data_IF_332642384980
#
_entry.id   IF_332642384980
#
_cell.length_a   1.000
_cell.length_b   1.000
_cell.length_c   1.000
_cell.angle_alpha   90.00
_cell.angle_beta   90.00
_cell.angle_gamma   90.00
#
_symmetry.space_group_name_H-M   'P 1'
#
loop_
_entity.id
_entity.type
_entity.pdbx_description
1 polymer ?
#
# COMPACT_ATOMS: atom_id res chain seq x y z
N UNK A 1 -3.55 -8.52 66.33
CA UNK A 1 -3.32 -10.12 66.88
C UNK A 1 -4.50 -10.59 65.96
N UNK A 2 -4.97 -10.72 64.73
CA UNK A 2 -5.76 -12.27 65.00
C UNK A 2 -5.06 -12.71 63.07
N UNK A 3 -5.03 -13.93 63.10
CA UNK A 3 -3.94 -14.40 62.33
C UNK A 3 -5.31 -15.36 61.60
N UNK A 4 -5.26 -15.19 60.16
CA UNK A 4 -6.60 -16.00 59.56
C UNK A 4 -5.71 -16.77 58.28
N UNK A 5 -5.51 -17.83 58.67
CA UNK A 5 -5.30 -19.25 57.98
C UNK A 5 -6.19 -19.43 56.80
N UNK A 6 -5.71 -19.51 55.39
CA UNK A 6 -6.65 -19.67 54.07
C UNK A 6 -6.25 -21.06 53.65
N UNK A 7 -7.20 -21.75 53.83
CA UNK A 7 -7.14 -23.50 53.68
C UNK A 7 -7.16 -23.47 52.27
N UNK A 8 -6.55 -23.96 51.77
CA UNK A 8 -6.48 -24.72 50.15
C UNK A 8 -7.66 -26.45 50.26
N UNK A 9 -8.37 -25.95 49.71
CA UNK A 9 -9.15 -27.83 49.26
C UNK A 9 -8.80 -28.06 48.01
N UNK A 10 -8.05 -28.90 48.24
CA UNK A 10 -7.83 -29.78 46.79
C UNK A 10 -8.97 -30.64 46.46
N UNK A 11 -9.92 -30.72 45.49
CA UNK A 11 -10.36 -31.63 45.28
C UNK A 11 -9.84 -32.46 44.00
N UNK A 12 -10.21 -33.74 43.92
CA UNK A 12 -9.88 -34.77 43.49
C UNK A 12 -11.43 -35.07 42.32
N UNK A 13 -11.09 -35.60 40.60
CA UNK A 13 -12.26 -36.04 40.29
C UNK A 13 -12.83 -37.39 40.79
N UNK A 14 -13.91 -37.83 40.66
CA UNK A 14 -14.39 -39.38 40.98
C UNK A 14 -15.50 -39.50 39.94
N UNK A 15 -15.42 -40.40 38.86
CA UNK A 15 -16.12 -41.01 37.79
C UNK A 15 -17.88 -41.08 38.36
N UNK A 16 -18.62 -40.47 37.50
CA UNK A 16 -19.67 -40.97 37.46
C UNK A 16 -20.16 -41.10 36.09
N UNK A 17 -20.92 -42.18 35.17
CA UNK A 17 -21.44 -42.73 34.01
C UNK A 17 -22.56 -42.35 34.20
N UNK A 18 -22.87 -42.05 32.68
CA UNK A 18 -23.66 -42.37 31.56
C UNK A 18 -25.39 -42.20 31.89
N UNK A 19 -26.25 -41.60 30.75
CA UNK A 19 -27.19 -41.40 29.97
C UNK A 19 -27.71 -40.06 29.99
N UNK A 20 -28.38 -39.35 29.02
CA UNK A 20 -29.12 -39.20 27.92
C UNK A 20 -28.99 -38.44 26.85
N UNK A 21 -29.68 -39.10 25.80
CA UNK A 21 -29.81 -38.87 24.27
C UNK A 21 -30.73 -37.34 24.51
N UNK A 22 -30.04 -36.43 23.66
CA UNK A 22 -31.07 -34.92 23.27
C UNK A 22 -30.79 -34.59 22.40
N UNK A 23 -30.69 -34.88 20.95
CA UNK A 23 -30.53 -34.13 19.87
C UNK A 23 -30.80 -32.94 19.71
N UNK A 24 -30.20 -31.66 19.87
CA UNK A 24 -30.59 -30.58 19.66
C UNK A 24 -29.50 -29.70 18.65
N UNK A 25 -29.72 -29.61 17.15
CA UNK A 25 -28.47 -28.87 16.37
C UNK A 25 -28.06 -27.48 17.10
N UNK A 26 -26.62 -27.82 17.78
CA UNK A 26 -25.63 -26.53 17.44
C UNK A 26 -25.50 -26.50 16.29
N UNK A 27 -25.68 -25.04 16.00
CA UNK A 27 -25.03 -24.39 14.63
C UNK A 27 -23.52 -23.84 15.37
N UNK A 28 -22.62 -24.60 15.20
CA UNK A 28 -21.56 -24.47 15.60
C UNK A 28 -21.21 -22.95 14.72
N UNK A 29 -21.02 -21.45 15.03
CA UNK A 29 -20.12 -20.83 14.32
C UNK A 29 -18.51 -20.81 14.42
N UNK A 30 -18.42 -21.76 13.15
CA UNK A 30 -17.20 -21.74 12.36
C UNK A 30 -16.74 -20.04 12.41
N UNK A 31 -16.02 -19.46 13.25
CA UNK A 31 -15.53 -18.41 12.72
C UNK A 31 -14.44 -18.79 11.15
N UNK A 32 -14.83 -18.08 10.50
CA UNK A 32 -13.81 -18.41 9.30
C UNK A 32 -12.15 -18.23 9.39
N UNK A 33 -11.73 -19.32 9.27
CA UNK A 33 -10.10 -19.04 9.30
C UNK A 33 -10.16 -18.43 8.30
N UNK A 34 -8.58 -17.20 8.42
CA UNK A 34 -8.31 -17.03 6.89
C UNK A 34 -7.76 -17.76 6.28
N UNK A 35 -8.69 -18.00 5.15
CA UNK A 35 -7.85 -18.76 3.99
C UNK A 35 -7.14 -17.52 3.53
N UNK A 36 -5.39 -18.64 2.81
CA UNK A 36 -4.59 -17.72 2.81
C UNK A 36 -5.28 -16.43 1.63
N UNK A 37 -4.97 -15.11 1.71
CA UNK A 37 -5.68 -14.69 0.46
C UNK A 37 -4.74 -14.77 -0.43
N UNK A 38 -5.16 -15.27 -1.43
CA UNK A 38 -4.70 -15.63 -3.01
C UNK A 38 -4.68 -13.99 -3.88
N UNK A 39 -3.22 -13.50 -3.94
CA UNK A 39 -2.41 -12.41 -4.46
C UNK A 39 -3.86 -11.37 -5.34
N UNK A 40 -4.60 -11.92 -5.82
CA UNK A 40 -6.00 -11.47 -6.71
C UNK A 40 -6.47 -10.56 -6.06
N UNK A 41 -6.72 -10.35 -4.61
CA UNK A 41 -7.54 -9.35 -3.76
C UNK A 41 -6.75 -7.86 -4.00
N UNK A 42 -5.36 -7.67 -4.50
CA UNK A 42 -4.94 -6.59 -3.85
C UNK A 42 -4.52 -5.93 -5.60
N UNK A 43 -4.68 -4.75 -5.46
CA UNK A 43 -4.22 -3.39 -6.78
C UNK A 43 -2.82 -3.32 -5.76
N UNK A 44 -1.87 -2.44 -6.77
CA UNK A 44 -1.18 -1.98 -6.87
C UNK A 44 -1.89 -0.49 -6.89
N UNK A 45 -1.26 0.69 -6.34
CA UNK A 45 -1.38 2.27 -6.78
C UNK A 45 -0.05 2.96 -7.03
N UNK A 46 -0.31 3.75 -7.97
CA UNK A 46 0.90 4.70 -8.35
C UNK A 46 0.52 5.57 -8.07
N UNK A 47 0.46 6.52 -7.26
CA UNK A 47 0.32 7.97 -7.18
C UNK A 47 1.45 8.76 -8.09
N UNK A 48 0.73 9.79 -9.32
CA UNK A 48 1.83 10.17 -10.40
C UNK A 48 0.66 11.49 -10.35
N UNK A 49 -0.16 12.18 -9.54
CA UNK A 49 -1.05 13.29 -9.60
C UNK A 49 -0.52 14.46 -9.58
N UNK A 50 0.81 14.31 -8.90
CA UNK A 50 1.63 15.85 -8.53
C UNK A 50 2.25 16.60 -9.78
N UNK A 51 2.20 18.12 -9.49
CA UNK A 51 2.81 18.72 -10.47
C UNK A 51 4.28 19.00 -11.16
N UNK A 52 4.99 18.49 -9.87
CA UNK A 52 6.09 18.41 -9.75
C UNK A 52 7.23 19.42 -9.94
N UNK A 53 6.09 20.74 -9.19
CA UNK A 53 6.62 22.28 -9.57
C UNK A 53 8.32 22.64 -8.35
N UNK A 54 8.85 21.51 -7.62
CA UNK A 54 9.91 22.06 -7.04
C UNK A 54 11.32 21.50 -7.81
N UNK A 55 10.81 20.43 -9.30
CA UNK A 55 11.55 20.12 -10.13
C UNK A 55 11.77 21.04 -11.07
N UNK A 56 13.05 21.84 -10.92
CA UNK A 56 13.33 23.33 -11.80
C UNK A 56 13.79 22.93 -13.42
N UNK A 57 13.70 22.03 -14.18
CA UNK A 57 14.16 21.65 -15.45
C UNK A 57 13.03 21.84 -16.52
N UNK A 58 13.47 21.54 -17.72
CA UNK A 58 12.36 21.89 -18.62
C UNK A 58 11.67 20.59 -19.04
N UNK A 59 11.79 19.69 -17.86
CA UNK A 59 11.03 18.85 -18.41
C UNK A 59 10.15 18.18 -17.08
N UNK A 60 8.78 17.61 -16.92
CA UNK A 60 8.27 17.14 -16.05
C UNK A 60 9.38 15.95 -15.16
N UNK A 61 9.40 16.05 -13.44
CA UNK A 61 10.45 15.49 -12.89
C UNK A 61 9.74 13.54 -13.68
N UNK A 62 8.83 13.80 -13.71
CA UNK A 62 8.59 11.83 -13.96
C UNK A 62 9.31 11.85 -15.27
N UNK A 63 9.21 12.19 -16.20
CA UNK A 63 10.18 12.01 -17.35
C UNK A 63 11.59 12.69 -17.67
N UNK A 64 12.30 12.65 -16.59
CA UNK A 64 13.56 12.86 -15.86
C UNK A 64 14.23 11.86 -15.78
N UNK A 65 15.69 11.50 -16.43
CA UNK A 65 16.45 10.02 -16.51
C UNK A 65 17.24 10.04 -15.44
N UNK A 66 16.98 8.72 -15.06
CA UNK A 66 17.94 8.29 -14.24
C UNK A 66 19.56 8.48 -14.21
N UNK A 67 19.52 7.80 -15.48
CA UNK A 67 21.27 8.25 -15.96
C UNK A 67 21.11 8.85 -17.41
N UNK A 68 21.87 9.23 -17.72
CA UNK A 68 21.90 9.82 -19.50
C UNK A 68 21.47 9.21 -20.80
N UNK A 69 21.19 8.03 -20.74
CA UNK A 69 20.70 6.96 -21.45
C UNK A 69 19.49 6.47 -20.89
N UNK A 70 19.48 6.28 -19.55
CA UNK A 70 18.13 5.03 -18.63
C UNK A 70 17.26 5.37 -19.12
N UNK A 71 16.60 4.27 -18.45
CA UNK A 71 14.94 4.87 -17.69
C UNK A 71 14.71 6.45 -17.29
N UNK A 72 13.34 6.60 -17.48
CA UNK A 72 13.19 7.89 -16.50
C UNK A 72 12.24 7.39 -15.09
N UNK A 73 12.15 8.29 -14.45
CA UNK A 73 11.49 7.99 -13.05
C UNK A 73 9.85 7.43 -13.00
N UNK A 74 9.75 7.45 -13.95
CA UNK A 74 8.43 6.65 -14.25
C UNK A 74 8.48 5.89 -14.62
N UNK A 75 9.20 5.62 -15.53
CA UNK A 75 9.34 4.28 -16.35
C UNK A 75 9.68 3.24 -15.04
N UNK A 76 10.93 3.78 -14.66
CA UNK A 76 11.35 2.62 -13.51
C UNK A 76 10.66 2.08 -12.42
N UNK A 77 9.41 3.68 -11.64
CA UNK A 77 8.64 3.10 -10.61
C UNK A 77 7.67 2.09 -11.44
N UNK A 78 6.98 2.63 -12.16
CA UNK A 78 6.15 1.55 -13.34
C UNK A 78 6.79 -0.18 -13.59
N UNK A 79 7.85 -0.04 -13.76
CA UNK A 79 8.31 -1.05 -14.04
C UNK A 79 8.74 -2.15 -12.63
N UNK A 80 9.17 -1.40 -11.71
CA UNK A 80 8.94 -2.36 -10.24
C UNK A 80 7.38 -2.60 -10.07
N UNK A 81 6.71 -1.68 -10.18
CA UNK A 81 5.25 -1.90 -9.63
C UNK A 81 4.52 -3.28 -10.25
N UNK A 82 5.02 -3.23 -11.58
CA UNK A 82 4.68 -4.72 -12.48
C UNK A 82 5.42 -5.58 -12.48
N UNK A 83 6.80 -5.24 -12.48
CA UNK A 83 7.46 -6.92 -11.44
C UNK A 83 7.52 -6.93 -10.71
N UNK A 84 6.70 -6.71 -9.63
CA UNK A 84 6.26 -7.17 -8.54
C UNK A 84 4.84 -7.98 -8.48
N UNK A 85 4.30 -8.24 -9.59
CA UNK A 85 3.43 -9.03 -10.01
C UNK A 85 1.78 -9.22 -8.34
N UNK A 86 2.28 -7.89 -7.98
CA UNK A 86 0.99 -8.13 -6.55
C UNK A 86 -0.50 -7.84 -6.96
N UNK A 87 -0.62 -7.11 -8.64
CA UNK A 87 -1.97 -7.51 -8.69
C UNK A 87 -1.92 -6.17 -10.30
N UNK A 88 -3.10 -5.76 -10.47
CA UNK A 88 -3.55 -4.61 -11.46
C UNK A 88 -2.49 -3.37 -10.63
N UNK A 89 -2.37 -2.79 -11.71
CA UNK A 89 -1.56 -1.24 -11.43
C UNK A 89 -2.18 0.07 -11.74
N UNK A 90 -3.32 0.42 -10.67
CA UNK A 90 -3.46 1.60 -11.36
C UNK A 90 -2.86 3.06 -10.37
N UNK A 91 -2.55 3.52 -12.22
CA UNK A 91 -2.10 4.64 -12.06
C UNK A 91 -2.75 6.23 -12.13
N UNK A 92 -2.43 6.66 -10.65
CA UNK A 92 -4.10 7.83 -11.03
C UNK A 92 -2.83 8.92 -11.20
N UNK A 93 -3.16 9.95 -11.96
CA UNK A 93 -2.73 10.72 -13.07
C UNK A 93 -3.74 11.96 -12.23
N UNK A 94 -3.13 13.40 -12.45
CA UNK A 94 -3.70 14.77 -12.17
C UNK A 94 -3.37 15.54 -13.17
N UNK A 95 -1.68 16.43 -12.46
CA UNK A 95 -1.33 17.54 -13.34
C UNK A 95 -1.02 16.90 -15.15
N UNK A 96 -0.42 15.84 -14.87
CA UNK A 96 -0.16 15.01 -16.28
C UNK A 96 -1.59 14.19 -16.79
N UNK A 97 -2.13 14.17 -17.47
CA UNK A 97 -3.18 13.56 -18.06
C UNK A 97 -2.21 12.33 -19.48
N UNK A 98 -3.18 11.40 -19.41
CA UNK A 98 -3.11 10.27 -20.36
C UNK A 98 -2.27 10.62 -21.74
N UNK A 99 -2.47 11.94 -22.19
CA UNK A 99 -2.08 11.96 -23.18
C UNK A 99 -0.30 12.64 -23.11
N UNK A 100 -0.56 13.32 -22.40
CA UNK A 100 1.11 13.78 -21.57
C UNK A 100 2.29 12.57 -21.52
N UNK A 101 1.16 11.30 -20.83
CA UNK A 101 2.38 9.95 -20.46
C UNK A 101 2.40 9.45 -21.41
N UNK A 102 1.79 9.42 -22.53
CA UNK A 102 1.67 8.64 -24.24
C UNK A 102 2.44 9.45 -25.11
N UNK A 103 3.32 10.81 -24.61
CA UNK A 103 4.31 11.38 -25.17
C UNK A 103 5.46 10.78 -25.16
N UNK A 104 6.16 9.97 -24.04
CA UNK A 104 7.39 9.53 -23.95
C UNK A 104 6.91 8.28 -24.38
N UNK A 105 7.63 7.56 -25.72
CA UNK A 105 7.27 5.82 -25.92
C UNK A 105 7.18 5.20 -25.46
N UNK A 106 8.36 5.19 -24.10
CA UNK A 106 8.53 4.46 -23.57
C UNK A 106 7.48 3.92 -22.54
N UNK A 107 6.99 4.77 -22.07
CA UNK A 107 5.86 4.91 -20.87
C UNK A 107 4.78 4.69 -21.72
N UNK A 108 4.56 5.06 -22.94
CA UNK A 108 3.73 4.61 -23.40
C UNK A 108 3.40 3.41 -23.83
N UNK A 109 4.80 2.13 -23.98
CA UNK A 109 4.68 1.27 -24.02
C UNK A 109 4.43 0.08 -22.76
N UNK A 110 4.44 0.93 -21.89
CA UNK A 110 4.24 0.15 -20.54
C UNK A 110 2.79 0.46 -20.32
N UNK A 111 2.55 2.04 -20.86
CA UNK A 111 0.92 1.71 -20.62
C UNK A 111 -0.31 0.97 -21.66
N UNK A 112 1.01 0.15 -22.55
CA UNK A 112 -0.31 -0.77 -23.22
C UNK A 112 0.31 -2.28 -22.44
N UNK A 113 0.55 -2.40 -21.18
CA UNK A 113 0.48 -3.50 -19.91
C UNK A 113 -1.08 -3.50 -19.88
N UNK A 114 -1.86 -4.92 -20.15
CA UNK A 114 -3.13 -4.70 -19.94
C UNK A 114 -3.37 -4.84 -18.32
N UNK A 115 -2.17 -5.13 -17.52
CA UNK A 115 -2.52 -4.77 -15.67
C UNK A 115 -2.81 -3.80 -15.53
N UNK A 116 -1.87 -2.27 -16.57
CA UNK A 116 -1.99 -1.18 -16.00
C UNK A 116 -3.49 -0.33 -16.29
N UNK A 117 -4.06 0.56 -15.16
CA UNK A 117 -5.15 1.83 -15.67
C UNK A 117 -5.21 2.80 -15.42
N UNK A 118 -5.08 3.42 -16.32
CA UNK A 118 -4.99 5.26 -16.31
C UNK A 118 -6.03 5.04 -14.64
N UNK A 119 -6.08 6.56 -13.47
CA UNK A 119 -6.99 6.71 -13.23
C UNK A 119 -6.98 8.45 -13.41
N UNK A 120 -7.69 8.98 -13.80
CA UNK A 120 -7.38 10.36 -13.81
C UNK A 120 -8.11 10.98 -12.04
N UNK A 121 -7.47 11.68 -11.29
CA UNK A 121 -7.89 12.89 -10.38
C UNK A 121 -7.85 14.32 -10.80
N UNK A 122 -9.29 15.03 -11.17
CA UNK A 122 -9.28 15.89 -11.58
C UNK A 122 -9.14 17.40 -10.64
N UNK A 123 -9.09 16.37 -9.46
CA UNK A 123 -9.02 17.64 -8.21
C UNK A 123 -8.00 17.36 -7.60
N UNK A 124 -6.83 17.26 -8.13
CA UNK A 124 -5.46 16.79 -7.73
C UNK A 124 -4.66 17.82 -7.04
N UNK A 125 -4.91 19.43 -7.32
CA UNK A 125 -4.42 20.14 -6.48
C UNK A 125 -4.82 20.35 -5.48
N UNK A 126 -5.85 19.52 -4.80
CA UNK A 126 -6.55 19.54 -3.36
C UNK A 126 -5.58 18.52 -2.32
N UNK A 127 -4.48 18.28 -3.01
CA UNK A 127 -3.39 17.07 -2.38
C UNK A 127 -4.06 15.95 -2.70
N UNK A 128 -2.81 14.92 -1.77
CA UNK A 128 -3.17 13.70 -2.16
C UNK A 128 -4.18 12.75 -1.76
N UNK A 129 -4.72 13.61 -0.50
CA UNK A 129 -6.12 12.55 -0.15
C UNK A 129 -7.20 11.85 -1.34
N UNK A 130 -7.02 13.54 -2.12
CA UNK A 130 -8.05 12.83 -3.28
C UNK A 130 -7.53 12.04 -4.16
N UNK A 131 -6.49 11.83 -4.61
CA UNK A 131 -5.95 10.98 -5.43
C UNK A 131 -5.76 9.38 -4.92
N UNK A 132 -5.61 9.44 -3.43
CA UNK A 132 -5.52 8.08 -2.85
C UNK A 132 -7.81 7.83 -3.13
N UNK A 133 -8.54 8.33 -2.69
CA UNK A 133 -9.91 8.31 -2.80
C UNK A 133 -10.11 7.51 -4.32
N UNK A 134 -9.64 8.33 -5.37
CA UNK A 134 -9.87 7.94 -6.65
C UNK A 134 -9.00 6.55 -6.82
N UNK A 135 -7.90 6.64 -6.26
CA UNK A 135 -7.80 4.52 -5.92
C UNK A 135 -8.56 3.53 -5.46
N UNK A 136 -9.10 4.08 -4.02
CA UNK A 136 -9.73 3.20 -3.05
C UNK A 136 -10.75 3.20 -4.12
N UNK A 137 -12.16 3.87 -4.77
CA UNK A 137 -13.06 3.79 -5.49
C UNK A 137 -12.71 2.80 -6.78
N UNK A 138 -11.52 3.57 -7.66
CA UNK A 138 -11.48 2.01 -8.18
C UNK A 138 -11.08 1.06 -8.31
N UNK A 139 -10.11 0.41 -6.95
CA UNK A 139 -10.06 -1.01 -6.65
C UNK A 139 -11.77 -1.35 -5.53
N UNK A 140 -12.48 -0.63 -5.11
CA UNK A 140 -13.69 -1.19 -4.81
C UNK A 140 -14.81 -0.99 -6.22
N UNK A 141 -14.35 -0.47 -7.25
CA UNK A 141 -15.11 -1.30 -8.26
C UNK A 141 -14.41 -2.10 -9.38
N UNK A 142 -13.62 -2.51 -9.20
CA UNK A 142 -13.17 -3.93 -9.49
C UNK A 142 -13.04 -5.09 -8.55
N UNK A 143 -13.58 -5.05 -7.63
CA UNK A 143 -13.19 -5.81 -6.37
C UNK A 143 -12.40 -6.29 -5.66
N UNK A 144 -11.27 -5.52 -5.64
CA UNK A 144 -10.44 -5.44 -4.34
C UNK A 144 -10.41 -5.29 -3.37
N UNK A 145 -10.00 -5.91 -1.90
CA UNK A 145 -10.21 -5.32 -0.49
C UNK A 145 -8.68 -4.65 0.10
N UNK A 146 -8.05 -4.78 -0.93
CA UNK A 146 -6.56 -3.97 -0.02
C UNK A 146 -5.87 -3.38 -1.83
N UNK A 147 -5.16 -2.25 -1.53
CA UNK A 147 -4.25 -1.77 -2.21
C UNK A 147 -3.01 -1.16 -1.53
N UNK A 148 -2.20 -1.53 -2.43
CA UNK A 148 -0.57 -1.11 -1.98
C UNK A 148 0.14 0.14 -2.57
N UNK A 149 -0.01 1.25 -1.84
CA UNK A 149 0.39 2.53 -2.29
C UNK A 149 1.72 3.01 -2.14
N UNK A 150 2.18 3.33 -3.71
CA UNK A 150 3.51 4.28 -3.52
C UNK A 150 3.57 5.66 -5.06
N UNK A 151 4.30 6.36 -4.37
CA UNK A 151 4.50 7.11 -5.24
C UNK A 151 5.72 6.52 -6.70
N UNK A 152 5.05 7.60 -7.71
CA UNK A 152 5.78 7.86 -8.93
C UNK A 152 7.21 8.39 -9.13
N UNK A 153 7.77 9.08 -8.20
CA UNK A 153 8.98 9.56 -8.43
C UNK A 153 9.55 8.87 -7.38
N UNK A 154 9.45 7.69 -6.96
CA UNK A 154 10.12 6.84 -5.71
C UNK A 154 10.38 5.57 -6.65
N UNK A 155 11.60 5.84 -7.59
CA UNK A 155 11.75 4.55 -8.33
C UNK A 155 12.57 2.95 -7.81
N UNK A 156 13.46 4.25 -6.69
CA UNK A 156 13.95 2.97 -5.77
C UNK A 156 13.28 2.17 -4.83
N UNK A 157 11.96 2.05 -5.25
CA UNK A 157 11.07 0.62 -4.08
C UNK A 157 11.24 -0.39 -5.51
N UNK A 158 11.80 -1.24 -4.62
CA UNK A 158 12.00 -2.79 -5.57
C UNK A 158 10.95 -3.37 -5.72
N UNK A 159 10.57 -4.32 -6.50
CA UNK A 159 9.68 -5.42 -6.84
C UNK A 159 9.38 -6.64 -5.67
N UNK A 160 10.68 -6.31 -4.41
CA UNK A 160 10.73 -7.38 -3.61
C UNK A 160 9.98 -6.14 -2.31
N UNK A 161 9.95 -4.96 -2.31
CA UNK A 161 9.38 -4.12 -1.48
C UNK A 161 8.09 -3.96 -1.52
N UNK A 162 7.74 -4.06 -3.20
CA UNK A 162 6.33 -4.11 -2.87
C UNK A 162 5.74 -5.21 -2.63
N UNK A 163 6.22 -6.35 -3.28
CA UNK A 163 5.74 -7.85 -2.37
C UNK A 163 5.35 -8.29 -1.01
N UNK A 164 6.69 -7.78 -0.26
CA UNK A 164 6.64 -7.75 0.70
C UNK A 164 5.25 -7.21 1.74
N UNK A 165 5.23 -5.54 1.31
CA UNK A 165 4.17 -4.84 1.95
C UNK A 165 2.87 -5.44 1.47
N UNK A 166 2.55 -5.94 0.01
CA UNK A 166 1.36 -6.50 -0.12
C UNK A 166 0.98 -7.91 0.46
N UNK A 167 2.37 -9.06 1.11
CA UNK A 167 1.87 -9.83 1.80
C UNK A 167 1.55 -9.86 3.58
N UNK A 168 1.96 -8.72 3.60
CA UNK A 168 1.52 -8.56 5.13
C UNK A 168 0.62 -8.34 5.93
N UNK A 169 0.10 -8.50 7.06
CA UNK A 169 -1.28 -9.04 7.48
C UNK A 169 -1.87 -8.28 8.35
N UNK A 170 -1.35 -6.80 8.41
CA UNK A 170 -2.01 -6.09 8.94
C UNK A 170 -2.85 -4.92 8.05
N UNK A 171 -3.92 -4.54 8.67
CA UNK A 171 -4.87 -3.95 8.15
C UNK A 171 -4.35 -2.42 7.18
N UNK A 172 -3.34 -1.82 8.39
CA UNK A 172 -2.36 -1.41 7.40
C UNK A 172 -0.96 -1.83 7.43
N UNK A 173 -0.28 -1.87 6.17
CA UNK A 173 1.17 -2.66 6.70
C UNK A 173 1.91 -1.34 5.93
N UNK A 174 3.14 -0.87 6.28
CA UNK A 174 4.08 -0.15 6.02
C UNK A 174 5.86 -0.64 5.46
N UNK A 175 6.19 -0.15 4.38
CA UNK A 175 7.15 -0.42 4.28
C UNK A 175 8.19 0.20 5.49
N UNK A 176 9.56 -0.37 6.21
CA UNK A 176 10.42 -0.14 6.62
C UNK A 176 11.90 0.17 6.00
N UNK A 177 12.85 1.33 5.99
CA UNK A 177 14.06 1.04 5.84
C UNK A 177 15.06 1.76 6.48
N UNK A 178 15.83 0.79 7.14
CA UNK A 178 16.58 1.28 8.13
C UNK A 178 16.01 1.59 9.68
N UNK A 179 15.01 0.97 9.70
CA UNK A 179 13.96 1.08 10.73
C UNK A 179 12.57 2.17 10.65
N UNK A 180 12.91 3.09 9.23
CA UNK A 180 12.20 4.63 9.41
C UNK A 180 10.91 4.24 8.06
N UNK A 181 9.39 4.55 8.62
CA UNK A 181 8.63 4.14 7.44
C UNK A 181 9.03 4.95 6.36
N UNK A 182 8.08 3.76 5.21
CA UNK A 182 8.24 5.21 3.98
C UNK A 182 6.75 4.15 3.07
N UNK A 183 7.43 4.26 1.95
CA UNK A 183 6.18 3.72 0.95
C UNK A 183 7.08 2.71 0.24
N UNK A 184 6.61 1.32 -0.06
CA UNK A 184 4.70 1.03 -0.40
C UNK A 184 4.17 1.25 0.94
N UNK A 185 2.63 1.22 1.23
CA UNK A 185 1.67 0.98 2.18
C UNK A 185 0.73 0.46 1.89
N UNK A 186 0.09 -0.86 2.41
CA UNK A 186 -1.02 -1.55 2.38
C UNK A 186 -1.64 -1.59 2.62
N UNK A 187 -2.95 -0.74 2.43
CA UNK A 187 -4.53 -0.73 3.42
C UNK A 187 -5.42 -1.27 2.70
N UNK A 188 -5.84 -1.93 3.43
CA UNK A 188 -7.09 -3.50 3.24
C UNK A 188 -8.53 -2.12 3.87
N UNK A 189 -9.19 -2.33 2.91
CA UNK A 189 -10.63 -1.62 2.82
C UNK A 189 -11.40 -1.38 3.64
N UNK A 190 -11.42 -2.08 4.95
CA UNK A 190 -12.05 -2.00 6.25
C UNK A 190 -11.01 -0.58 7.08
N UNK A 191 -10.25 -0.09 6.28
CA UNK A 191 -9.53 1.02 6.89
C UNK A 191 -10.19 2.20 5.56
N UNK A 192 -10.60 2.05 4.46
CA UNK A 192 -10.45 3.47 3.44
C UNK A 192 -11.32 3.82 4.11
N UNK A 193 -12.24 3.91 4.91
CA UNK A 193 -13.71 4.80 5.40
C UNK A 193 -12.97 5.89 6.58
N UNK A 194 -11.68 5.82 6.92
CA UNK A 194 -10.88 6.52 7.98
C UNK A 194 -9.79 6.87 7.22
N UNK A 195 -9.91 7.07 5.91
CA UNK A 195 -8.96 7.61 5.27
C UNK A 195 -9.22 9.70 5.35
N UNK A 196 -8.04 10.55 5.30
CA UNK A 196 -8.84 12.19 5.35
C UNK A 196 -9.40 12.08 4.08
N UNK A 197 -10.04 12.86 4.30
CA UNK A 197 -11.67 13.48 2.98
C UNK A 197 -10.39 14.63 2.27
N UNK A 198 -9.40 15.28 2.59
CA UNK A 198 -8.62 16.16 2.22
C UNK A 198 -7.29 16.57 2.58
N UNK A 199 -6.21 17.25 1.91
CA UNK A 199 -4.48 17.50 2.32
C UNK A 199 -4.03 16.84 1.95
N UNK A 200 -2.56 17.09 2.24
CA UNK A 200 -1.50 16.56 1.42
C UNK A 200 -1.08 15.06 2.18
N UNK A 201 -1.18 14.62 3.21
CA UNK A 201 -0.62 13.75 3.81
C UNK A 201 -1.05 12.37 4.10
N UNK A 202 -2.22 12.11 3.10
CA UNK A 202 -2.72 10.60 2.73
C UNK A 202 -3.14 9.89 3.92
N UNK A 203 -2.53 8.16 3.62
CA UNK A 203 -2.67 7.68 4.47
C UNK A 203 -1.57 8.00 5.78
N UNK A 204 -0.36 8.92 5.84
CA UNK A 204 0.08 9.33 7.29
C UNK A 204 -0.76 9.74 8.13
N UNK A 205 -1.60 10.36 7.67
CA UNK A 205 -2.64 11.30 9.13
C UNK A 205 -3.28 9.43 9.54
N UNK A 206 -3.59 8.67 9.19
CA UNK A 206 -4.54 7.54 9.55
C UNK A 206 -3.20 6.66 10.16
N UNK A 207 -2.47 6.78 10.14
CA UNK A 207 -1.31 5.71 10.83
C UNK A 207 -0.84 6.41 12.25
N UNK A 208 -1.37 7.77 11.70
CA UNK A 208 -0.64 8.43 13.31
C UNK A 208 -1.81 8.04 14.45
N UNK A 209 -3.34 8.48 13.68
CA UNK A 209 -4.30 7.71 14.43
C UNK A 209 -4.44 6.97 14.92
N UNK A 210 -4.04 6.39 14.38
CA UNK A 210 -4.62 4.61 14.56
C UNK A 210 -3.42 3.78 14.40
N UNK A 211 -2.19 3.57 14.95
CA UNK A 211 -0.97 3.10 15.02
C UNK A 211 -1.24 1.63 15.90
N UNK A 212 -2.25 1.62 16.17
CA UNK A 212 -3.02 0.06 16.36
C UNK A 212 -3.33 -0.90 15.28
N UNK A 213 -3.32 0.26 14.16
CA UNK A 213 -3.68 -1.25 13.03
C UNK A 213 -2.33 -1.01 12.20
N UNK A 214 -1.12 -0.55 12.58
CA UNK A 214 -0.10 -0.72 11.68
C UNK A 214 0.89 -1.80 11.90
N UNK A 215 1.49 -2.53 11.06
CA UNK A 215 2.48 -3.52 10.88
C UNK A 215 3.53 -3.06 10.07
N UNK A 216 4.71 -3.06 10.53
CA UNK A 216 5.93 -2.92 9.56
C UNK A 216 6.73 -3.86 9.19
N UNK A 217 6.98 -3.56 8.07
CA UNK A 217 7.46 -4.71 7.40
C UNK A 217 9.11 -4.06 7.11
N UNK A 218 9.97 -4.96 7.23
CA UNK A 218 11.77 -4.20 6.49
C UNK A 218 11.60 -4.40 5.08
N UNK A 219 11.68 -3.45 4.71
CA UNK A 219 12.06 -3.89 2.68
C UNK A 219 13.74 -3.45 2.31
N UNK A 220 14.25 -3.82 1.31
CA UNK A 220 15.51 -3.41 0.74
C UNK A 220 14.71 -2.17 -0.03
N UNK A 221 15.78 -1.89 -0.85
CA UNK A 221 15.98 -0.42 -1.82
C UNK A 221 15.76 0.90 -0.62
N UNK A 222 15.11 2.01 -1.38
CA UNK A 222 15.04 2.97 -0.85
C UNK A 222 13.58 3.67 -1.27
N UNK A 223 12.93 4.10 -0.35
CA UNK A 223 11.84 5.21 0.06
C UNK A 223 12.05 6.69 -0.72
N UNK A 224 13.22 7.15 -0.88
CA UNK A 224 14.02 8.46 -1.51
C UNK A 224 13.06 8.76 -2.30
N UNK A 225 12.12 10.45 -2.40
CA UNK A 225 11.75 10.56 -3.90
C UNK A 225 12.62 11.40 -4.37
N UNK A 226 12.92 12.09 -5.73
CA UNK A 226 13.35 12.48 -6.50
C UNK A 226 12.42 13.67 -6.87
N UNK A 227 12.76 14.88 -6.04
CA UNK A 227 12.04 16.30 -5.93
C UNK A 227 12.49 17.50 -6.70
N UNK A 228 13.63 16.98 -6.70
CA UNK A 228 14.50 18.25 -7.83
C UNK A 228 15.84 17.71 -8.34
N UNK A 229 16.68 18.98 -8.77
CA UNK A 229 17.53 18.16 -10.30
C UNK A 229 18.53 17.95 -9.19
N UNK A 230 18.75 18.82 -8.30
CA UNK A 230 20.10 18.42 -6.89
C UNK A 230 19.57 16.64 -6.19
N UNK A 231 18.44 16.12 -5.95
CA UNK A 231 17.90 14.52 -6.07
C UNK A 231 18.77 13.77 -6.75
N UNK A 232 18.14 14.12 -7.81
CA UNK A 232 18.43 13.60 -8.99
C UNK A 232 20.22 13.05 -9.60
N UNK A 233 20.75 14.19 -9.48
CA UNK A 233 22.40 14.05 -9.38
C UNK A 233 22.77 13.76 -8.57
N UNK A 234 22.30 13.68 -7.08
CA UNK A 234 22.87 12.90 -5.85
C UNK A 234 22.70 10.80 -6.40
N UNK A 235 21.52 10.83 -7.10
CA UNK A 235 21.52 9.70 -7.37
C UNK A 235 22.91 9.30 -8.72
N UNK A 236 22.76 10.09 -9.81
CA UNK A 236 23.13 9.92 -10.78
C UNK A 236 24.83 9.34 -10.58
N UNK A 237 25.28 10.05 -9.15
CA UNK A 237 26.99 10.26 -8.64
C UNK A 237 27.45 8.89 -7.76
N UNK A 238 26.80 8.31 -7.02
CA UNK A 238 26.34 6.97 -6.33
C UNK A 238 26.19 5.44 -6.79
#
# INVERSE_FOLDING_TARGET
MFNVAVTFLVIRPTQMTQMWFGETGGVRDEVPSPSGATSHDTAVVMLAAGAGSRFEATVHKLFARLTATGPTILETSLRHAIESDVGPVFVVTGALDASALSADRQIAQLLDDPRIQLKHNPSWADGQAGSLRVATDAATAAGHDAIVVGLADQPFITPEGWRAVADGLGAITVATYDGRRGNPVKLHASVWGLLPASGDEGARVLMRRRPDLVVEVPCSGSPADIDTVEDLHQWQNN
#
